data_IF_974319309298
#
_entry.id   IF_974319309298
#
_cell.length_a   1.000
_cell.length_b   1.000
_cell.length_c   1.000
_cell.angle_alpha   90.00
_cell.angle_beta   90.00
_cell.angle_gamma   90.00
#
_symmetry.space_group_name_H-M   'P 1'
#
loop_
_entity.id
_entity.type
_entity.pdbx_description
1 polymer ?
#
# COMPACT_ATOMS: atom_id res chain seq x y z
N UNK A 1 10.41 -28.53 8.98
CA UNK A 1 10.19 -27.19 9.80
C UNK A 1 9.27 -26.36 8.08
N UNK A 2 7.90 -26.47 8.59
CA UNK A 2 7.43 -25.46 7.50
C UNK A 2 7.49 -24.21 7.53
N UNK A 3 7.63 -23.76 6.21
CA UNK A 3 7.74 -22.73 5.48
C UNK A 3 6.44 -22.44 6.04
N UNK A 4 5.91 -22.03 7.19
CA UNK A 4 5.05 -20.48 7.40
C UNK A 4 5.12 -19.83 6.51
N UNK A 5 4.16 -19.56 5.46
CA UNK A 5 4.38 -18.75 3.88
C UNK A 5 3.82 -17.34 4.76
N UNK A 6 5.12 -16.71 5.18
CA UNK A 6 5.30 -15.06 5.50
C UNK A 6 4.51 -14.37 4.71
N UNK A 7 3.05 -14.49 5.68
CA UNK A 7 2.09 -13.17 4.82
C UNK A 7 2.64 -11.50 5.29
N UNK A 8 2.52 -10.99 4.04
CA UNK A 8 2.44 -10.24 3.57
C UNK A 8 1.58 -8.94 4.13
N UNK A 9 0.67 -9.05 4.48
CA UNK A 9 -0.10 -8.50 5.32
C UNK A 9 0.32 -8.44 6.81
N UNK A 10 0.82 -8.15 7.36
CA UNK A 10 0.73 -8.25 9.39
C UNK A 10 -0.94 -8.47 9.44
N UNK A 11 -1.24 -9.23 10.50
CA UNK A 11 -2.35 -9.69 11.52
C UNK A 11 -3.22 -7.66 11.77
N UNK A 12 -3.97 -7.36 11.39
CA UNK A 12 -4.52 -6.22 12.07
C UNK A 12 -4.28 -6.06 13.19
N UNK A 13 -4.54 -4.87 14.40
CA UNK A 13 -4.11 -4.42 15.52
C UNK A 13 -5.67 -4.97 15.98
N UNK A 14 -6.29 -5.18 17.38
CA UNK A 14 -7.25 -5.24 18.11
C UNK A 14 -8.24 -3.92 18.31
N UNK A 15 -7.18 -3.09 18.48
CA UNK A 15 -7.50 -1.54 19.42
C UNK A 15 -7.44 -0.44 18.16
N UNK A 16 -7.37 -0.85 16.45
CA UNK A 16 -7.46 0.23 15.85
C UNK A 16 -8.45 0.10 14.78
N UNK A 17 -9.58 1.12 13.86
CA UNK A 17 -10.37 0.65 12.95
C UNK A 17 -9.41 0.22 11.86
N UNK A 18 -10.13 -1.13 11.37
CA UNK A 18 -9.50 -1.29 9.81
C UNK A 18 -10.86 -0.77 8.82
N UNK A 19 -10.48 -0.88 7.56
CA UNK A 19 -10.97 -0.20 6.70
C UNK A 19 -10.89 -0.80 5.17
N UNK A 20 -11.55 -0.96 3.87
CA UNK A 20 -11.20 -1.39 3.08
C UNK A 20 -10.90 -0.20 2.04
N UNK A 21 -9.64 -0.13 1.11
CA UNK A 21 -9.41 0.56 -0.21
C UNK A 21 -9.41 -0.13 -1.26
N UNK A 22 -9.57 0.73 -2.32
CA UNK A 22 -9.92 0.26 -3.54
C UNK A 22 -8.71 1.02 -4.51
N UNK A 23 -7.78 0.08 -5.37
CA UNK A 23 -6.92 0.54 -5.88
C UNK A 23 -7.57 0.19 -7.47
N UNK A 24 -7.70 1.23 -8.46
CA UNK A 24 -8.45 0.94 -9.89
C UNK A 24 -7.04 1.00 -10.66
N UNK A 25 -6.80 -0.37 -11.34
CA UNK A 25 -6.03 -0.12 -12.79
C UNK A 25 -6.25 -0.83 -13.58
N UNK A 26 -5.68 -0.41 -14.76
CA UNK A 26 -6.48 -1.13 -16.15
C UNK A 26 -7.90 -1.54 -16.06
N UNK A 27 -8.81 -0.94 -15.58
CA UNK A 27 -10.58 -1.00 -15.77
C UNK A 27 -10.50 -2.22 -14.57
N UNK A 28 -9.69 -2.94 -13.77
CA UNK A 28 -9.92 -3.47 -13.29
C UNK A 28 -10.05 -2.72 -10.88
N UNK A 29 -10.64 -3.22 -10.20
CA UNK A 29 -11.04 -2.97 -8.83
C UNK A 29 -10.24 -3.86 -8.04
N UNK A 30 -8.87 -3.44 -7.26
CA UNK A 30 -8.24 -4.00 -6.28
C UNK A 30 -8.89 -3.63 -4.80
N UNK A 31 -9.72 -4.45 -4.05
CA UNK A 31 -9.85 -3.94 -2.98
C UNK A 31 -9.49 -4.93 -1.94
N UNK A 32 -8.53 -4.05 -0.66
CA UNK A 32 -8.44 -4.93 0.54
C UNK A 32 -8.38 -4.31 1.84
N UNK A 33 -7.96 -4.70 2.99
CA UNK A 33 -8.33 -4.10 4.16
C UNK A 33 -6.97 -3.44 4.62
N UNK A 34 -7.18 -1.95 5.31
CA UNK A 34 -5.86 -1.27 5.69
C UNK A 34 -6.33 -1.08 6.62
N UNK A 35 -5.50 -0.21 7.51
CA UNK A 35 -5.35 0.45 8.88
C UNK A 35 -4.66 1.44 9.02
N UNK A 36 -4.28 2.52 9.60
CA UNK A 36 -3.71 3.70 10.38
C UNK A 36 -1.98 3.51 10.10
N UNK A 37 -2.27 2.58 11.22
CA UNK A 37 -0.96 2.10 11.46
C UNK A 37 0.33 1.70 10.34
N UNK A 38 -0.23 0.62 9.62
CA UNK A 38 -0.08 0.19 8.67
C UNK A 38 0.17 1.09 7.16
N UNK A 39 -0.78 2.07 6.87
CA UNK A 39 -0.26 3.19 6.09
C UNK A 39 1.17 4.16 6.24
N UNK A 40 0.32 4.65 7.64
CA UNK A 40 1.93 4.99 8.28
C UNK A 40 3.37 4.44 8.36
N UNK A 41 3.21 3.09 8.74
CA UNK A 41 4.67 2.15 8.51
C UNK A 41 5.15 2.31 7.46
N UNK A 42 4.43 2.12 5.97
CA UNK A 42 4.73 2.03 4.85
C UNK A 42 4.97 3.24 4.21
N UNK A 43 4.53 4.36 4.92
CA UNK A 43 5.09 5.67 4.48
C UNK A 43 6.68 5.82 4.79
N UNK A 44 6.76 5.22 6.35
CA UNK A 44 8.00 5.62 6.88
C UNK A 44 9.10 4.97 6.24
N UNK A 45 8.94 3.53 5.81
CA UNK A 45 9.84 3.28 4.90
C UNK A 45 9.87 3.22 3.61
N UNK A 46 8.80 3.71 3.06
CA UNK A 46 9.28 4.43 1.76
C UNK A 46 10.41 5.71 1.93
N UNK A 47 9.84 6.62 2.99
CA UNK A 47 10.93 7.67 2.77
C UNK A 47 12.23 7.26 3.45
N UNK A 48 12.73 6.13 4.08
CA UNK A 48 13.91 5.48 4.48
C UNK A 48 14.61 4.99 3.17
N UNK A 49 14.10 4.79 2.33
CA UNK A 49 14.80 4.44 1.12
C UNK A 49 15.45 5.69 0.44
N UNK A 50 17.17 5.69 -0.07
CA UNK A 50 17.06 6.63 -1.65
C UNK A 50 16.37 6.45 -2.43
N UNK A 51 16.53 7.76 -2.95
CA UNK A 51 15.51 8.34 -3.75
C UNK A 51 15.47 7.47 -5.05
N UNK A 52 16.62 7.17 -5.80
CA UNK A 52 17.09 6.19 -6.76
C UNK A 52 16.23 4.91 -6.60
N UNK A 53 16.71 4.13 -5.40
CA UNK A 53 16.20 3.00 -4.93
C UNK A 53 14.84 2.86 -5.22
N UNK A 54 14.01 3.58 -4.74
CA UNK A 54 12.69 3.92 -4.52
C UNK A 54 11.94 3.96 -5.64
N UNK A 55 12.14 4.86 -6.55
CA UNK A 55 11.84 4.80 -7.34
C UNK A 55 12.13 3.74 -8.92
N UNK A 56 13.15 2.64 -8.44
CA UNK A 56 13.52 1.62 -9.11
C UNK A 56 12.40 0.51 -8.61
N UNK A 57 12.46 0.28 -7.37
CA UNK A 57 11.21 -0.63 -6.38
C UNK A 57 9.97 0.30 -7.17
N UNK A 58 9.67 1.41 -6.94
CA UNK A 58 8.15 1.41 -7.68
C UNK A 58 8.15 1.02 -8.95
N UNK A 59 8.70 1.25 -10.06
CA UNK A 59 9.08 0.70 -11.53
C UNK A 59 8.82 -0.64 -11.81
N UNK A 60 9.27 -1.30 -10.82
CA UNK A 60 9.59 -2.85 -11.02
C UNK A 60 7.69 -3.28 -10.11
N UNK A 61 7.60 -2.48 -9.59
CA UNK A 61 5.93 -3.14 -8.31
C UNK A 61 4.95 -2.52 -9.15
N UNK A 62 4.63 -1.41 -10.18
CA UNK A 62 4.19 -1.12 -10.96
C UNK A 62 4.25 -2.16 -12.70
N UNK A 63 5.14 -2.50 -12.92
CA UNK A 63 5.12 -3.28 -13.97
C UNK A 63 5.22 -4.56 -13.83
N UNK A 64 5.25 -4.92 -12.60
CA UNK A 64 4.59 -6.53 -11.80
C UNK A 64 2.72 -6.28 -11.86
N UNK A 65 2.35 -5.42 -11.20
CA UNK A 65 1.13 -5.40 -10.97
C UNK A 65 0.36 -4.87 -12.36
N UNK A 66 0.87 -4.57 -13.21
CA UNK A 66 0.22 -4.71 -14.46
C UNK A 66 0.27 -5.53 -15.24
N UNK A 67 1.33 -6.22 -15.45
CA UNK A 67 1.27 -8.07 -15.91
C UNK A 67 0.88 -9.23 -15.09
N UNK A 68 0.50 -8.98 -14.13
CA UNK A 68 -0.09 -10.04 -13.11
C UNK A 68 -1.92 -9.24 -14.18
N UNK A 69 -2.19 -7.91 -13.39
CA UNK A 69 -3.53 -7.37 -14.13
C UNK A 69 -3.58 -7.94 -15.76
N UNK A 70 -3.03 -7.97 -16.71
CA UNK A 70 -2.95 -8.26 -17.76
C UNK A 70 -3.29 -10.02 -17.70
N UNK A 71 -2.39 -10.80 -17.23
CA UNK A 71 -2.92 -11.83 -17.32
C UNK A 71 -4.21 -12.66 -16.45
N UNK A 72 -4.89 -11.95 -16.00
CA UNK A 72 -6.30 -12.11 -15.09
C UNK A 72 -5.72 -12.36 -13.94
N UNK A 73 -6.73 -11.69 -13.13
CA UNK A 73 -6.63 -11.82 -11.57
C UNK A 73 -7.19 -13.59 -11.43
N UNK A 74 -8.55 -13.56 -11.91
CA UNK A 74 -9.28 -14.84 -11.80
C UNK A 74 -8.47 -16.05 -11.69
N UNK A 75 -7.23 -16.43 -12.18
CA UNK A 75 -6.34 -17.32 -12.13
C UNK A 75 -5.26 -17.40 -10.85
N UNK A 76 -5.44 -16.16 -9.94
CA UNK A 76 -4.25 -16.23 -8.93
C UNK A 76 -4.63 -16.75 -8.05
N UNK A 77 -4.00 -17.69 -7.24
CA UNK A 77 -3.85 -18.34 -5.62
C UNK A 77 -3.94 -17.10 -4.69
N UNK A 78 -4.55 -17.68 -3.30
CA UNK A 78 -4.72 -16.51 -2.38
C UNK A 78 -3.31 -15.42 -2.08
N UNK A 79 -2.13 -16.38 -2.19
CA UNK A 79 -0.76 -15.85 -1.94
C UNK A 79 -0.54 -14.91 -3.31
N UNK A 80 -0.70 -14.82 -4.19
CA UNK A 80 -0.32 -14.45 -5.43
C UNK A 80 -1.57 -12.83 -5.59
N UNK A 81 -2.29 -13.25 -5.06
CA UNK A 81 -3.49 -12.38 -5.32
C UNK A 81 -3.18 -10.76 -3.45
N UNK A 82 -2.65 -11.64 -2.68
CA UNK A 82 -1.81 -10.95 -1.32
C UNK A 82 -0.78 -10.08 -1.88
N UNK A 83 0.19 -10.58 -3.03
CA UNK A 83 1.10 -10.03 -3.60
C UNK A 83 0.63 -9.23 -4.73
N UNK A 84 -0.45 -8.90 -5.23
CA UNK A 84 -1.28 -7.97 -5.61
C UNK A 84 -1.59 -6.94 -5.28
N UNK A 85 -1.78 -7.33 -4.05
CA UNK A 85 -2.74 -6.40 -2.99
C UNK A 85 -1.51 -5.30 -2.19
N UNK A 86 -0.27 -5.99 -1.96
CA UNK A 86 1.02 -5.02 -1.51
C UNK A 86 1.45 -4.44 -2.19
N UNK A 87 1.54 -4.79 -3.78
CA UNK A 87 1.96 -4.21 -5.19
C UNK A 87 0.83 -2.48 -5.24
N UNK A 88 -0.13 -2.85 -5.03
CA UNK A 88 -1.20 -2.27 -5.14
C UNK A 88 -1.16 -0.82 -4.24
N UNK A 89 -1.02 -1.76 -2.68
CA UNK A 89 -1.09 -0.76 -1.59
C UNK A 89 0.61 0.29 -1.47
N UNK A 90 1.98 -0.35 -1.83
CA UNK A 90 2.74 0.55 -2.26
C UNK A 90 2.53 1.75 -2.82
N UNK A 91 2.35 1.35 -4.32
CA UNK A 91 1.69 2.28 -5.40
C UNK A 91 0.88 3.62 -4.84
N UNK A 92 -0.01 2.77 -4.01
CA UNK A 92 -0.95 4.18 -3.58
C UNK A 92 -0.68 4.57 -2.29
N UNK A 93 0.31 4.31 -1.46
CA UNK A 93 0.97 5.01 -0.41
C UNK A 93 2.22 6.21 -1.16
N UNK A 94 2.92 5.68 -2.10
CA UNK A 94 3.57 6.27 -3.08
C UNK A 94 2.86 8.04 -3.45
N UNK A 95 1.86 7.62 -3.69
CA UNK A 95 0.81 8.53 -4.19
C UNK A 95 0.74 9.48 -3.39
N UNK A 96 0.18 9.18 -2.04
CA UNK A 96 0.09 9.46 -1.03
C UNK A 96 0.87 10.49 -0.44
N UNK A 97 2.34 10.04 -0.63
CA UNK A 97 3.40 11.20 -0.34
C UNK A 97 3.77 12.14 -1.31
N UNK A 98 3.74 11.65 -2.85
CA UNK A 98 4.05 12.65 -3.98
C UNK A 98 5.57 13.26 -3.08
N UNK A 99 5.55 14.60 -3.27
CA UNK A 99 6.46 15.28 -3.23
C UNK A 99 7.03 15.82 -1.49
N UNK A 100 6.02 15.16 -0.87
CA UNK A 100 6.08 15.60 0.60
C UNK A 100 7.52 14.62 1.42
N UNK A 101 7.80 13.54 0.46
CA UNK A 101 8.49 12.59 1.63
C UNK A 101 10.10 12.91 1.85
N UNK A 102 10.63 13.94 1.61
CA UNK A 102 11.37 14.24 2.46
C UNK A 102 10.91 15.23 3.48
N UNK A 103 9.89 15.47 3.95
CA UNK A 103 9.05 16.53 5.13
C UNK A 103 8.82 15.37 5.97
N UNK A 104 8.29 14.25 6.03
CA UNK A 104 8.24 13.88 6.88
C UNK A 104 9.13 13.01 7.89
N UNK A 105 10.44 12.86 7.36
CA UNK A 105 11.50 13.06 8.39
C UNK A 105 11.28 14.45 9.71
N UNK A 106 11.32 15.33 9.10
CA UNK A 106 10.65 16.42 10.23
C UNK A 106 9.70 17.03 10.68
N UNK A 107 8.30 16.18 10.20
CA UNK A 107 7.14 17.06 10.62
C UNK A 107 6.40 15.27 10.44
N UNK A 108 6.07 14.54 12.22
CA UNK A 108 5.93 13.77 12.39
C UNK A 108 4.32 13.75 12.22
N UNK A 109 3.81 14.40 12.36
CA UNK A 109 2.15 14.51 12.17
C UNK A 109 1.40 14.28 10.42
N UNK A 110 2.91 15.05 9.74
CA UNK A 110 2.67 15.21 8.14
C UNK A 110 2.54 13.96 7.44
N UNK A 111 2.38 12.88 8.03
CA UNK A 111 1.96 11.17 7.35
C UNK A 111 0.76 11.62 8.11
N UNK A 112 0.14 11.30 9.30
CA UNK A 112 -1.11 11.33 9.28
C UNK A 112 -2.10 12.26 8.51
N UNK A 113 -1.86 13.54 8.74
CA UNK A 113 -2.27 14.43 7.50
C UNK A 113 -2.57 13.89 6.10
N UNK A 114 -1.23 13.26 5.35
CA UNK A 114 -1.51 12.82 4.37
C UNK A 114 -2.57 11.62 3.72
N UNK A 115 -2.35 10.79 5.08
CA UNK A 115 -3.33 9.80 5.13
C UNK A 115 -4.97 10.06 5.12
N UNK A 116 -5.30 10.76 5.59
CA UNK A 116 -6.15 11.91 5.57
C UNK A 116 -7.06 12.61 4.88
N UNK A 117 -5.89 13.20 4.01
CA UNK A 117 -6.16 13.51 2.76
C UNK A 117 -6.20 13.08 1.74
N UNK A 118 -5.76 11.60 1.62
CA UNK A 118 -5.57 10.82 0.54
C UNK A 118 -6.76 10.28 -0.07
N UNK A 119 -7.24 10.19 -1.42
CA UNK A 119 -8.48 9.89 -1.97
C UNK A 119 -7.89 8.67 -2.38
N UNK A 120 -8.39 7.28 -1.42
CA UNK A 120 -8.10 5.85 -1.36
C UNK A 120 -7.50 5.31 -0.26
N UNK A 121 -6.98 5.95 0.39
CA UNK A 121 -6.25 5.65 1.78
C UNK A 121 -6.93 5.98 2.78
N UNK A 122 -7.77 7.03 2.73
CA UNK A 122 -8.13 7.69 4.18
C UNK A 122 -9.23 7.28 4.70
N UNK A 123 -9.32 6.84 6.00
CA UNK A 123 -11.01 6.14 6.65
C UNK A 123 -12.06 6.97 6.14
N UNK A 124 -12.98 5.69 5.94
CA UNK A 124 -14.02 6.17 5.37
C UNK A 124 -14.82 7.32 6.85
N UNK A 125 -15.02 8.72 6.92
CA UNK A 125 -15.88 9.45 7.36
C UNK A 125 -17.06 8.43 7.94
N UNK A 126 -17.21 8.64 9.33
CA UNK A 126 -18.82 7.75 10.02
C UNK A 126 -19.41 9.21 9.60
N UNK A 127 -20.57 8.45 8.90
CA UNK A 127 -21.64 9.01 8.23
C UNK A 127 -22.70 9.39 9.52
#
# INVERSE_FOLDING_TARGET
MGDEAQRLFPDAPSDEPVWDVTHSLMGKSLTFTVWRSLIRQEMLDQCDIKSSHRKAILRKTEKALQRTVKAGLSRLDERQMEHVHWNAFILMVDKALGKQHLKIRTDEDLCDRLIDQAPGLAAPTAA
#
